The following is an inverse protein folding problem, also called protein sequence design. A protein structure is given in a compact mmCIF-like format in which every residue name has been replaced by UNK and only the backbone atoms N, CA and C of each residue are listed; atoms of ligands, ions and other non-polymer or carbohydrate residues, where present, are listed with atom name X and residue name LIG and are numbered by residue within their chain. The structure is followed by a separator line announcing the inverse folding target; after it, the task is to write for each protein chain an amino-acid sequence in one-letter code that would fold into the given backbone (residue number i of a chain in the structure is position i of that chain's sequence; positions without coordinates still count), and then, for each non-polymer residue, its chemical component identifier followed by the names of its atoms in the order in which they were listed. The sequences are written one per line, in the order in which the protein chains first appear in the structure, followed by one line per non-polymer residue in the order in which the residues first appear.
data_IF_849511020313
#
_entry.id   IF_849511020313
#
_cell.length_a   1.000
_cell.length_b   1.000
_cell.length_c   1.000
_cell.angle_alpha   90.00
_cell.angle_beta   90.00
_cell.angle_gamma   90.00
#
_symmetry.space_group_name_H-M   'P 1'
#
loop_
_entity.id
_entity.type
_entity.pdbx_description
1 polymer ?
#
# COMPACT_ATOMS: atom_id res chain seq x y z
N UNK A 1 28.16 2.77 21.96
CA UNK A 1 28.24 1.21 21.52
C UNK A 1 26.85 0.03 21.99
N UNK A 2 26.55 0.79 23.18
CA UNK A 2 25.52 -0.52 24.43
C UNK A 2 23.90 0.05 23.87
N UNK A 3 23.63 1.40 23.77
CA UNK A 3 22.18 1.57 23.40
C UNK A 3 22.31 1.21 21.90
N UNK A 4 23.07 1.18 20.87
CA UNK A 4 22.51 0.31 19.35
C UNK A 4 22.52 -1.01 19.50
N UNK A 5 23.18 -1.90 20.92
CA UNK A 5 23.20 -3.22 20.54
C UNK A 5 21.70 -3.40 21.77
N UNK A 6 21.51 -2.62 22.40
CA UNK A 6 20.26 -2.90 23.30
C UNK A 6 18.68 -2.72 22.34
N UNK A 7 18.61 -1.54 21.53
CA UNK A 7 18.05 -1.47 20.38
C UNK A 7 17.57 -2.33 19.31
N UNK A 8 18.98 -3.11 18.96
CA UNK A 8 18.77 -4.40 17.91
C UNK A 8 18.44 -5.67 18.57
N UNK A 9 18.93 -5.86 19.99
CA UNK A 9 18.54 -6.96 20.87
C UNK A 9 16.75 -6.92 21.28
N UNK A 10 16.52 -5.60 21.64
CA UNK A 10 14.96 -5.66 22.28
C UNK A 10 13.40 -5.30 21.27
N UNK A 11 14.08 -5.75 19.59
CA UNK A 11 13.00 -5.67 18.57
C UNK A 11 12.81 -7.35 19.15
N UNK A 12 11.18 -7.65 19.34
CA UNK A 12 10.93 -8.65 19.10
C UNK A 12 10.47 -9.15 18.11
N UNK A 13 10.87 -10.55 17.25
CA UNK A 13 11.40 -11.21 16.02
C UNK A 13 9.98 -10.83 15.37
N UNK A 14 8.99 -10.96 15.78
CA UNK A 14 7.93 -10.43 15.43
C UNK A 14 7.96 -9.10 14.42
N UNK A 15 8.38 -7.73 15.49
CA UNK A 15 8.30 -6.82 14.93
C UNK A 15 9.06 -6.52 13.72
N UNK A 16 10.20 -7.32 13.27
CA UNK A 16 11.29 -7.53 12.34
C UNK A 16 10.76 -8.43 10.92
N UNK A 17 10.05 -9.38 11.42
CA UNK A 17 9.09 -9.51 10.54
C UNK A 17 8.22 -9.22 9.74
N UNK A 18 7.50 -8.37 10.34
CA UNK A 18 6.16 -7.33 10.08
C UNK A 18 7.03 -6.30 9.05
N UNK A 19 7.95 -5.59 9.74
CA UNK A 19 9.21 -4.18 8.97
C UNK A 19 9.19 -4.91 7.46
N UNK A 20 10.10 -6.03 7.57
CA UNK A 20 10.09 -6.46 5.96
C UNK A 20 9.32 -6.71 5.17
N UNK A 21 7.81 -7.01 5.77
CA UNK A 21 6.73 -7.64 4.88
C UNK A 21 6.76 -6.40 4.15
N UNK A 22 6.09 -5.15 5.31
CA UNK A 22 6.04 -4.25 4.84
C UNK A 22 6.48 -3.30 3.79
N UNK A 23 8.35 -3.47 3.67
CA UNK A 23 8.97 -2.98 2.77
C UNK A 23 8.77 -3.84 1.25
N UNK A 24 8.98 -5.40 1.49
CA UNK A 24 8.34 -5.91 -0.01
C UNK A 24 7.07 -5.69 -0.08
N UNK A 25 6.19 -5.35 0.78
CA UNK A 25 5.16 -4.76 0.10
C UNK A 25 4.72 -3.36 -0.53
N UNK A 26 5.91 -2.32 -0.58
CA UNK A 26 6.00 -1.33 -0.64
C UNK A 26 6.37 -1.50 -1.79
N UNK A 27 7.45 -2.07 -2.37
CA UNK A 27 8.53 -2.32 -3.24
C UNK A 27 7.56 -3.05 -4.45
N UNK A 28 6.66 -4.14 -4.17
CA UNK A 28 5.67 -4.71 -4.93
C UNK A 28 4.44 -3.57 -5.75
N UNK A 29 4.07 -2.79 -4.76
CA UNK A 29 3.15 -1.59 -5.06
C UNK A 29 3.98 -0.76 -6.39
N UNK A 30 5.37 -0.50 -5.53
CA UNK A 30 5.92 0.67 -6.78
C UNK A 30 6.84 0.40 -8.03
N UNK A 31 5.96 -1.38 -8.50
CA UNK A 31 6.64 -2.12 -9.59
C UNK A 31 5.40 -1.58 -10.86
N UNK A 32 4.09 -0.89 -10.10
CA UNK A 32 2.63 -0.34 -10.58
C UNK A 32 2.34 -1.84 -11.04
N UNK A 33 1.93 -2.75 -10.87
CA UNK A 33 1.58 -4.11 -11.05
C UNK A 33 -0.46 -3.73 -10.60
N UNK A 34 -1.06 -4.46 -11.56
CA UNK A 34 -2.22 -4.75 -10.47
C UNK A 34 -2.38 -5.44 -9.36
N UNK A 35 -1.30 -6.43 -8.84
CA UNK A 35 -1.25 -6.61 -7.69
C UNK A 35 -0.92 -5.81 -6.52
N UNK A 36 -0.74 -4.59 -6.83
CA UNK A 36 -0.74 -2.78 -6.04
C UNK A 36 -2.21 -2.74 -4.94
N UNK A 37 -3.32 -3.42 -5.81
CA UNK A 37 -4.60 -3.02 -5.79
C UNK A 37 -5.02 -4.22 -4.42
N UNK A 38 -4.46 -5.47 -4.88
CA UNK A 38 -5.09 -6.68 -4.01
C UNK A 38 -3.89 -6.28 -2.35
N UNK A 39 -2.94 -5.75 -2.69
CA UNK A 39 -2.04 -5.57 -1.51
C UNK A 39 -2.92 -4.14 -0.77
N UNK A 40 -3.02 -2.97 -1.30
CA UNK A 40 -3.74 -1.88 -0.69
C UNK A 40 -4.66 -2.19 -0.20
N UNK A 41 -5.67 -3.14 -0.78
CA UNK A 41 -7.30 -3.94 0.04
C UNK A 41 -6.94 -4.10 1.32
N UNK A 42 -5.52 -5.48 1.49
CA UNK A 42 -5.01 -6.18 2.77
C UNK A 42 -4.78 -4.59 3.30
N UNK A 43 -3.89 -3.46 3.24
CA UNK A 43 -3.52 -2.52 3.78
C UNK A 43 -4.60 -1.94 4.44
N UNK A 44 -5.62 -1.03 3.53
CA UNK A 44 -6.91 -0.38 3.92
C UNK A 44 -7.79 -1.23 5.08
N UNK A 45 -7.92 -2.54 5.19
CA UNK A 45 -8.33 -3.80 6.24
C UNK A 45 -7.58 -3.01 6.98
N UNK A 46 -6.50 -3.64 7.09
CA UNK A 46 -5.67 -3.76 8.37
C UNK A 46 -5.47 -2.81 9.22
N UNK A 47 -5.79 -1.38 8.57
CA UNK A 47 -6.21 0.00 8.60
C UNK A 47 -7.32 -0.28 9.59
N UNK A 48 -8.29 -0.62 8.97
CA UNK A 48 -9.65 0.00 9.66
C UNK A 48 -9.72 -1.05 10.78
N UNK A 49 -8.77 -2.38 11.16
CA UNK A 49 -9.00 -2.91 11.96
C UNK A 49 -8.02 -2.29 12.83
N UNK A 50 -6.94 -1.53 12.75
CA UNK A 50 -6.20 -0.99 14.14
C UNK A 50 -7.18 0.38 14.33
N UNK A 51 -7.72 0.91 13.85
CA UNK A 51 -8.87 2.08 14.03
C UNK A 51 -9.69 2.13 14.68
N UNK A 52 -10.34 0.69 14.45
CA UNK A 52 -11.12 0.09 15.25
C UNK A 52 -10.34 -0.11 17.03
N UNK A 53 -9.98 -0.45 17.08
CA UNK A 53 -9.10 -1.43 18.29
C UNK A 53 -8.85 0.20 19.34
N UNK A 54 -8.51 1.20 18.33
CA UNK A 54 -8.11 2.38 18.83
C UNK A 54 -9.22 3.15 19.15
N UNK A 55 -10.51 3.56 18.80
CA UNK A 55 -11.64 3.84 19.17
C UNK A 55 -11.47 5.40 17.90
N UNK A 56 -10.50 5.19 16.65
CA UNK A 56 -10.35 6.40 16.16
C UNK A 56 -11.98 5.92 14.74
N UNK A 57 -12.87 6.50 15.10
CA UNK A 57 -13.49 6.45 13.90
C UNK A 57 -13.65 6.84 12.79
N UNK A 58 -13.36 8.50 13.03
CA UNK A 58 -12.95 9.15 12.07
C UNK A 58 -12.30 8.13 10.83
N UNK A 59 -10.59 7.98 11.04
CA UNK A 59 -10.06 7.06 10.26
C UNK A 59 -10.25 5.65 9.83
N UNK A 60 -11.38 5.07 10.89
CA UNK A 60 -12.07 3.79 10.57
C UNK A 60 -12.94 3.62 9.26
N UNK A 61 -14.01 4.89 9.30
CA UNK A 61 -14.63 5.26 8.00
C UNK A 61 -14.01 5.92 6.59
N UNK A 62 -13.13 6.48 7.10
CA UNK A 62 -11.84 7.00 5.95
C UNK A 62 -11.52 5.83 5.19
N UNK A 63 -11.08 4.35 6.06
CA UNK A 63 -10.74 2.85 5.64
C UNK A 63 -11.63 2.22 4.97
N UNK A 64 -12.53 2.17 5.05
CA UNK A 64 -13.93 1.60 5.19
C UNK A 64 -14.59 2.50 3.58
N UNK A 65 -15.12 3.21 3.88
CA UNK A 65 -15.87 4.14 2.75
C UNK A 65 -14.62 4.74 1.49
N UNK A 66 -13.78 5.14 2.30
CA UNK A 66 -12.85 6.05 1.26
C UNK A 66 -11.93 4.70 0.54
N UNK A 67 -10.98 4.08 1.34
CA UNK A 67 -9.53 3.75 1.21
C UNK A 67 -9.95 2.07 -0.05
N UNK A 68 -11.00 1.67 0.62
CA UNK A 68 -11.18 0.07 0.10
C UNK A 68 -12.03 0.57 -1.20
N UNK A 69 -12.89 1.06 -1.51
CA UNK A 69 -13.62 1.15 -3.04
C UNK A 69 -12.66 1.67 -3.49
N UNK A 70 -12.36 3.00 -3.75
CA UNK A 70 -11.26 3.54 -4.06
C UNK A 70 -9.95 2.57 -4.94
N UNK A 71 -9.82 1.14 -4.08
CA UNK A 71 -8.99 -0.02 -4.41
C UNK A 71 -9.60 -0.58 -5.24
N UNK A 72 -10.94 -1.17 -5.59
CA UNK A 72 -11.60 -1.62 -6.14
C UNK A 72 -11.63 -1.08 -7.66
N UNK A 73 -11.89 0.44 -7.23
CA UNK A 73 -12.46 1.32 -9.24
C UNK A 73 -10.69 1.22 -9.63
N UNK A 74 -9.50 1.51 -8.56
CA UNK A 74 -8.52 1.50 -9.53
C UNK A 74 -8.04 0.02 -10.23
N UNK A 75 -8.37 -1.21 -9.63
CA UNK A 75 -8.39 -2.30 -10.10
C UNK A 75 -9.29 -2.77 -11.35
N UNK A 76 -10.20 -1.84 -11.20
CA UNK A 76 -10.93 -2.34 -12.38
C UNK A 76 -10.37 -1.37 -13.66
N UNK A 77 -10.41 -0.32 -12.92
CA UNK A 77 -9.42 0.65 -14.71
C UNK A 77 -7.84 0.00 -14.97
N UNK A 78 -7.51 -0.64 -14.07
CA UNK A 78 -6.36 -1.14 -14.31
C UNK A 78 -5.96 -2.20 -15.49
N UNK A 79 -7.19 -3.41 -15.14
CA UNK A 79 -7.16 -4.36 -15.81
C UNK A 79 -7.71 -4.30 -17.30
N UNK A 80 -8.39 -3.31 -17.45
CA UNK A 80 -8.24 -2.59 -19.26
C UNK A 80 -7.32 -3.09 -19.82
N UNK A 81 -7.41 -3.76 -20.81
CA UNK A 81 -6.73 -4.89 -22.16
C UNK A 81 -5.94 -3.96 -22.74
N UNK A 82 -6.64 -2.02 -22.86
CA UNK A 82 -5.84 -1.36 -23.90
C UNK A 82 -4.31 -0.89 -23.11
N UNK A 83 -4.41 -1.00 -21.59
CA UNK A 83 -3.14 -0.43 -20.67
C UNK A 83 -2.49 -1.94 -20.39
N UNK A 84 -2.80 -3.07 -21.33
CA UNK A 84 -2.01 -4.46 -20.57
C UNK A 84 -0.67 -4.18 -21.96
N UNK A 85 0.58 -3.30 -22.00
CA UNK A 85 1.85 -3.86 -22.62
C UNK A 85 2.60 -4.66 -21.92
N UNK A 86 3.51 -5.61 -22.36
CA UNK A 86 4.07 -6.60 -22.32
C UNK A 86 4.72 -6.43 -20.77
N UNK A 87 5.41 -5.42 -20.39
CA UNK A 87 5.16 -5.15 -18.95
C UNK A 87 4.24 -4.58 -18.63
N UNK A 88 4.11 -4.53 -17.62
CA UNK A 88 2.81 -4.26 -16.78
C UNK A 88 3.04 -3.15 -15.83
N UNK A 89 3.55 -2.06 -16.53
CA UNK A 89 4.17 -1.06 -16.26
C UNK A 89 2.80 0.21 -16.40
N UNK A 90 3.16 1.32 -15.36
CA UNK A 90 2.09 2.31 -15.59
C UNK A 90 2.40 2.97 -16.83
N UNK A 91 1.89 3.45 -17.50
CA UNK A 91 2.26 5.05 -18.91
C UNK A 91 1.38 5.87 -17.99
N UNK A 92 2.91 6.34 -16.84
CA UNK A 92 2.92 7.66 -16.43
C UNK A 92 2.58 9.00 -17.98
N UNK A 93 1.68 9.85 -17.56
CA UNK A 93 0.98 10.22 -17.74
C UNK A 93 1.51 11.63 -17.32
N UNK A 94 2.36 12.57 -17.91
CA UNK A 94 2.61 14.09 -17.77
C UNK A 94 1.72 15.17 -17.63
N UNK A 95 0.99 15.23 -15.77
CA UNK A 95 0.57 16.77 -15.90
C UNK A 95 0.60 17.81 -16.41
N UNK A 96 1.86 18.55 -16.96
CA UNK A 96 1.95 19.21 -17.81
C UNK A 96 1.42 19.14 -19.34
N UNK A 97 0.57 19.37 -19.97
CA UNK A 97 0.00 19.49 -21.05
C UNK A 97 0.65 20.89 -22.23
N UNK A 98 1.55 21.46 -21.06
CA UNK A 98 2.45 22.72 -21.64
C UNK A 98 3.60 22.18 -20.91
N UNK A 99 4.49 21.75 -21.82
CA UNK A 99 6.02 22.17 -22.39
C UNK A 99 5.73 23.46 -23.68
N UNK A 100 6.24 24.81 -23.60
CA UNK A 100 6.65 25.09 -24.67
C UNK A 100 8.05 24.22 -25.78
#
# INVERSE_FOLDING_TARGET
MNVLKSTFTGWSKKEVVWLCSCILLTILAAKGKVFNYVLGLIGALMYAVISYQNHVFGQLLLAIFFLCPIQFYGWYNWTRPHNNTIEQQIKIKNLLKYSL
#
